data_IF_185612454520
#
_entry.id   IF_185612454520
#
_cell.length_a   1.000
_cell.length_b   1.000
_cell.length_c   1.000
_cell.angle_alpha   90.00
_cell.angle_beta   90.00
_cell.angle_gamma   90.00
#
_symmetry.space_group_name_H-M   'P 1'
#
loop_
_entity.id
_entity.type
_entity.pdbx_description
1 polymer ?
#
# COMPACT_ATOMS: atom_id res chain seq x y z
N UNK A 1 -10.56 53.39 8.54
CA UNK A 1 -10.51 52.70 10.00
C UNK A 1 -9.40 51.79 9.95
N UNK A 2 -8.22 51.89 10.12
CA UNK A 2 -6.77 51.44 10.19
C UNK A 2 -6.52 49.74 11.38
N UNK A 3 -7.46 48.39 10.67
CA UNK A 3 -7.13 47.27 11.25
C UNK A 3 -5.63 47.94 11.29
N UNK A 4 -4.87 47.65 12.53
CA UNK A 4 -3.65 47.24 13.37
C UNK A 4 -3.86 46.29 14.03
N UNK A 5 -2.80 44.94 13.31
CA UNK A 5 -3.09 43.82 14.21
C UNK A 5 -2.13 44.09 14.89
N UNK A 6 -1.87 44.35 16.67
CA UNK A 6 -1.08 44.00 17.51
C UNK A 6 -1.04 42.87 18.05
N UNK A 7 -0.93 41.84 17.09
CA UNK A 7 -0.73 40.24 17.24
C UNK A 7 0.45 39.44 16.48
N UNK A 8 1.69 39.50 17.67
CA UNK A 8 2.93 39.21 16.99
C UNK A 8 3.81 39.94 16.49
N UNK A 9 4.10 41.22 17.45
CA UNK A 9 5.28 41.62 17.69
C UNK A 9 6.13 40.73 17.98
N UNK A 10 7.60 40.37 16.93
CA UNK A 10 8.52 38.97 17.55
C UNK A 10 9.17 39.24 18.88
N UNK A 11 9.46 40.09 18.99
CA UNK A 11 9.89 40.64 20.62
C UNK A 11 9.44 40.07 21.78
N UNK A 12 7.55 39.57 21.73
CA UNK A 12 6.93 38.90 22.70
C UNK A 12 6.91 37.27 23.36
N UNK A 13 7.19 37.14 22.03
CA UNK A 13 7.87 35.41 22.21
C UNK A 13 9.06 35.44 22.98
N UNK A 14 10.40 36.39 23.72
CA UNK A 14 11.51 35.83 23.62
C UNK A 14 11.68 35.85 24.93
N UNK A 15 10.66 36.15 25.78
CA UNK A 15 10.14 35.32 27.43
C UNK A 15 9.88 34.76 27.28
N UNK A 16 9.07 33.55 27.08
CA UNK A 16 8.49 32.47 27.58
C UNK A 16 9.28 31.24 26.96
N UNK A 17 9.25 30.38 27.79
CA UNK A 17 9.44 28.75 27.75
C UNK A 17 9.64 28.52 26.09
N UNK A 18 9.86 28.15 25.26
CA UNK A 18 9.72 27.21 23.82
C UNK A 18 8.48 26.21 23.98
N UNK A 19 7.54 26.81 23.69
CA UNK A 19 6.41 25.82 23.67
C UNK A 19 6.83 24.30 22.78
N UNK A 20 7.96 24.18 22.28
CA UNK A 20 8.53 23.02 21.90
C UNK A 20 9.45 22.68 22.62
N UNK A 21 9.35 21.26 22.37
CA UNK A 21 10.55 20.38 23.16
C UNK A 21 11.71 20.82 22.76
N UNK A 22 13.12 20.61 23.48
CA UNK A 22 14.39 20.84 23.26
C UNK A 22 14.89 19.89 21.84
N UNK A 23 14.49 18.46 22.07
CA UNK A 23 14.57 17.00 21.77
C UNK A 23 13.38 16.95 20.75
N UNK A 24 13.58 17.08 19.59
CA UNK A 24 12.39 16.37 18.20
C UNK A 24 12.27 14.43 18.86
N UNK A 25 11.20 13.66 19.28
CA UNK A 25 11.04 12.38 19.65
C UNK A 25 10.74 12.24 18.16
N UNK A 26 10.17 12.44 17.15
CA UNK A 26 10.03 11.68 15.88
C UNK A 26 9.86 12.86 14.75
N UNK A 27 10.54 12.50 13.73
CA UNK A 27 10.79 13.23 12.51
C UNK A 27 9.79 12.67 11.66
N UNK A 28 8.91 13.64 10.75
CA UNK A 28 7.60 13.34 9.54
C UNK A 28 8.42 13.11 8.41
N UNK A 29 8.39 11.32 8.20
CA UNK A 29 9.33 11.52 6.46
C UNK A 29 8.03 11.74 5.72
N UNK A 30 6.88 11.53 6.37
CA UNK A 30 5.57 11.68 5.42
C UNK A 30 4.56 12.22 6.31
N UNK A 31 3.69 13.08 5.95
CA UNK A 31 2.75 13.95 6.17
C UNK A 31 1.76 12.26 7.37
N UNK A 32 1.56 12.93 8.17
CA UNK A 32 0.95 11.88 8.90
C UNK A 32 -0.58 11.94 8.97
N UNK A 33 -0.82 11.44 7.93
CA UNK A 33 -2.02 11.93 6.78
C UNK A 33 -3.00 10.14 6.76
N UNK A 34 -3.97 9.79 7.09
CA UNK A 34 -4.46 8.29 6.48
C UNK A 34 -4.91 8.71 5.22
N UNK A 35 -4.48 7.59 4.34
CA UNK A 35 -4.69 7.16 2.95
C UNK A 35 -6.45 6.76 2.94
N UNK A 36 -7.18 6.78 1.61
CA UNK A 36 -8.06 6.33 1.40
C UNK A 36 -8.49 4.86 0.80
N UNK A 37 -7.17 4.41 1.02
CA UNK A 37 -6.84 2.97 0.87
C UNK A 37 -5.92 2.25 2.02
N UNK A 38 -6.16 1.13 1.67
CA UNK A 38 -5.02 0.06 2.47
C UNK A 38 -4.09 -0.88 0.99
N UNK A 39 -3.33 -1.12 1.62
CA UNK A 39 -3.01 -1.66 0.41
C UNK A 39 -2.28 -3.60 1.24
N UNK A 40 -3.59 -4.02 0.31
CA UNK A 40 -3.48 -5.50 0.39
C UNK A 40 -1.75 -6.44 0.56
N UNK A 41 -1.65 -7.51 1.93
CA UNK A 41 -0.41 -8.05 1.67
C UNK A 41 -0.29 -9.08 0.62
N UNK A 42 0.50 -8.83 -0.03
CA UNK A 42 0.50 -9.96 -1.30
C UNK A 42 0.21 -11.59 -0.43
N UNK A 43 -0.82 -12.12 -0.66
CA UNK A 43 -0.61 -13.66 -0.13
C UNK A 43 -0.49 -14.16 -1.62
N UNK A 44 -0.01 -15.27 -1.59
CA UNK A 44 0.33 -16.66 -2.62
C UNK A 44 -0.88 -17.23 -2.48
N UNK A 45 -1.50 -17.86 -3.42
CA UNK A 45 -2.09 -18.60 -3.53
C UNK A 45 -1.46 -19.91 -2.92
N UNK A 46 -2.05 -20.74 -2.47
CA UNK A 46 -1.49 -22.16 -2.27
C UNK A 46 -1.58 -22.89 -3.44
N UNK A 47 -1.19 -22.81 -4.53
CA UNK A 47 -1.06 -23.50 -5.64
C UNK A 47 0.25 -24.60 -5.13
N UNK A 48 -0.19 -25.93 -6.03
CA UNK A 48 0.88 -26.71 -5.55
C UNK A 48 2.11 -26.63 -6.88
N UNK A 49 3.19 -26.42 -5.77
CA UNK A 49 4.27 -26.19 -6.60
C UNK A 49 4.58 -27.61 -7.38
N UNK A 50 4.36 -27.24 -8.75
CA UNK A 50 4.36 -28.13 -9.83
C UNK A 50 6.18 -29.31 -9.84
N UNK A 51 6.59 -29.31 -8.83
CA UNK A 51 8.22 -29.76 -8.82
C UNK A 51 8.41 -31.35 -8.64
N UNK A 52 7.44 -31.93 -8.04
CA UNK A 52 7.32 -33.31 -8.28
C UNK A 52 7.38 -34.09 -9.88
N UNK A 53 6.41 -33.13 -11.06
CA UNK A 53 5.94 -33.44 -11.70
C UNK A 53 7.09 -32.93 -12.72
N UNK A 54 7.99 -32.10 -12.31
CA UNK A 54 9.16 -31.39 -12.88
C UNK A 54 10.38 -32.52 -12.48
N UNK A 55 10.58 -32.99 -11.34
CA UNK A 55 11.43 -33.70 -11.22
C UNK A 55 11.49 -34.85 -12.02
N UNK A 56 10.10 -35.72 -11.86
CA UNK A 56 10.10 -36.46 -12.62
C UNK A 56 10.47 -36.36 -14.38
N UNK A 57 10.29 -35.33 -14.77
CA UNK A 57 10.70 -34.95 -16.15
C UNK A 57 12.10 -35.31 -16.34
N UNK A 58 13.15 -34.18 -15.18
CA UNK A 58 13.98 -34.04 -15.42
C UNK A 58 15.00 -35.43 -14.58
N UNK A 59 14.42 -36.31 -13.94
CA UNK A 59 14.85 -37.86 -13.93
C UNK A 59 14.63 -38.52 -15.36
N UNK A 60 13.77 -38.03 -16.23
CA UNK A 60 13.30 -38.90 -17.28
C UNK A 60 14.74 -37.92 -18.93
N UNK A 61 14.53 -36.65 -18.56
CA UNK A 61 15.48 -35.82 -19.58
C UNK A 61 17.11 -36.59 -19.21
N UNK A 62 17.42 -36.95 -17.72
CA UNK A 62 18.79 -37.56 -17.65
C UNK A 62 19.29 -38.55 -18.65
N UNK A 63 18.68 -39.26 -18.73
CA UNK A 63 17.98 -40.70 -18.77
C UNK A 63 18.45 -41.15 -20.80
N UNK A 64 18.18 -39.91 -21.19
CA UNK A 64 17.79 -39.97 -22.60
C UNK A 64 18.55 -38.62 -22.94
N UNK A 65 19.49 -38.55 -22.25
CA UNK A 65 20.61 -37.57 -23.00
C UNK A 65 20.18 -35.84 -23.11
N UNK A 66 18.81 -35.53 -22.74
CA UNK A 66 17.56 -34.54 -23.16
C UNK A 66 16.68 -34.59 -24.13
N UNK A 67 16.93 -35.73 -24.97
CA UNK A 67 15.75 -36.10 -25.84
C UNK A 67 14.27 -35.97 -25.07
N UNK A 68 13.53 -35.32 -25.56
CA UNK A 68 12.47 -34.88 -25.39
C UNK A 68 10.77 -36.29 -25.58
N UNK A 69 11.43 -36.30 -26.97
CA UNK A 69 10.66 -37.23 -27.80
C UNK A 69 10.49 -38.59 -26.71
N UNK A 70 11.14 -39.59 -25.99
CA UNK A 70 10.75 -40.57 -24.95
C UNK A 70 10.25 -40.05 -23.62
N UNK A 71 10.40 -38.69 -23.41
CA UNK A 71 9.73 -37.89 -22.32
C UNK A 71 8.62 -37.53 -22.22
N UNK A 72 7.96 -37.61 -22.91
CA UNK A 72 6.34 -37.63 -23.67
C UNK A 72 5.27 -37.36 -22.17
N UNK A 73 5.41 -38.58 -21.59
CA UNK A 73 4.70 -38.82 -21.05
C UNK A 73 4.24 -37.96 -19.51
N UNK A 74 5.78 -37.69 -19.20
CA UNK A 74 6.18 -36.78 -18.03
C UNK A 74 5.64 -35.08 -18.46
N UNK A 75 6.44 -35.10 -19.93
CA UNK A 75 5.97 -33.83 -20.30
C UNK A 75 4.75 -33.36 -20.22
N UNK A 76 3.88 -34.15 -20.35
CA UNK A 76 2.43 -33.90 -20.50
C UNK A 76 1.89 -33.57 -19.14
N UNK A 77 2.07 -34.68 -18.13
CA UNK A 77 1.95 -34.25 -16.28
C UNK A 77 2.13 -33.02 -16.17
N UNK A 78 3.43 -32.61 -16.45
CA UNK A 78 3.86 -31.47 -16.18
C UNK A 78 2.89 -30.07 -16.96
N UNK A 79 3.00 -30.44 -18.25
CA UNK A 79 1.64 -29.01 -18.48
C UNK A 79 0.62 -29.27 -17.88
N UNK A 80 0.00 -30.61 -18.27
CA UNK A 80 -1.62 -30.50 -16.55
C UNK A 80 -1.28 -30.16 -15.60
N UNK A 81 -0.25 -30.12 -14.97
CA UNK A 81 -0.19 -29.33 -13.76
C UNK A 81 0.06 -27.59 -13.21
N UNK A 82 0.70 -27.32 -14.40
CA UNK A 82 0.86 -26.05 -14.90
C UNK A 82 -0.42 -24.85 -15.36
N UNK A 83 -0.73 -26.04 -16.24
CA UNK A 83 -2.26 -25.26 -16.48
C UNK A 83 -3.73 -25.54 -15.50
N UNK A 84 -3.48 -26.34 -14.70
CA UNK A 84 -4.65 -26.37 -13.50
C UNK A 84 -3.91 -25.72 -12.28
N UNK A 85 -2.52 -25.67 -11.68
CA UNK A 85 -2.33 -24.38 -10.84
C UNK A 85 -2.45 -22.65 -11.62
N UNK A 86 -2.23 -22.67 -12.63
CA UNK A 86 -2.27 -21.33 -13.60
C UNK A 86 -3.88 -21.04 -13.38
N UNK A 87 -4.47 -22.00 -13.71
CA UNK A 87 -6.24 -21.95 -13.09
C UNK A 87 -6.84 -21.34 -12.03
N UNK A 88 -5.83 -22.66 -10.68
CA UNK A 88 -6.48 -21.88 -9.66
C UNK A 88 -5.77 -20.38 -8.97
N UNK A 89 -4.47 -20.22 -9.64
CA UNK A 89 -3.88 -18.65 -9.42
C UNK A 89 -4.67 -17.64 -10.07
N UNK A 90 -5.26 -18.16 -11.31
CA UNK A 90 -6.31 -16.78 -11.76
C UNK A 90 -7.59 -16.92 -10.98
N UNK A 91 -8.72 -17.74 -10.61
CA UNK A 91 -9.35 -17.72 -9.47
C UNK A 91 -9.34 -17.50 -8.25
N UNK A 92 -7.80 -17.66 -7.79
CA UNK A 92 -7.28 -16.54 -6.54
C UNK A 92 -7.64 -15.40 -6.47
N UNK A 93 -6.74 -14.97 -7.33
CA UNK A 93 -6.48 -13.50 -7.82
C UNK A 93 -8.16 -12.50 -8.23
N UNK A 94 -8.99 -13.75 -8.90
CA UNK A 94 -10.40 -13.13 -8.71
C UNK A 94 -10.97 -12.96 -7.79
N UNK A 95 -11.16 -13.91 -6.97
CA UNK A 95 -11.91 -13.64 -5.91
C UNK A 95 -11.23 -13.28 -4.83
N UNK A 96 -10.07 -12.75 -4.39
CA UNK A 96 -8.99 -11.68 -4.14
C UNK A 96 -9.59 -10.39 -4.44
N UNK A 97 -9.82 -10.39 -5.72
CA UNK A 97 -10.56 -8.61 -6.43
C UNK A 97 -11.77 -8.91 -5.74
N UNK A 98 -12.50 -9.46 -6.09
CA UNK A 98 -13.82 -9.79 -5.22
C UNK A 98 -14.38 -9.35 -3.88
N UNK A 99 -12.86 -9.83 -2.99
CA UNK A 99 -12.72 -9.74 -2.16
C UNK A 99 -13.80 -10.91 -0.83
N UNK A 100 -14.21 -11.99 -1.85
CA UNK A 100 -14.59 -13.39 -0.88
C UNK A 100 -13.41 -14.21 -0.23
N UNK A 101 -12.87 -14.05 -0.75
CA UNK A 101 -11.19 -14.88 -0.09
C UNK A 101 -10.94 -13.84 1.10
N UNK A 102 -11.22 -14.48 2.27
CA UNK A 102 -11.42 -13.46 3.90
C UNK A 102 -11.13 -14.71 4.37
N UNK A 103 -9.89 -14.72 5.54
CA UNK A 103 -9.85 -15.70 6.75
C UNK A 103 -10.88 -15.32 7.39
N UNK A 104 -11.46 -16.01 7.93
CA UNK A 104 -12.35 -15.34 9.45
C UNK A 104 -12.84 -14.27 9.69
N UNK A 105 -13.19 -13.80 11.30
CA UNK A 105 -13.78 -13.01 11.92
C UNK A 105 -13.53 -11.20 11.44
N UNK A 106 -12.33 -10.84 10.08
CA UNK A 106 -11.95 -9.58 10.02
C UNK A 106 -12.01 -9.55 8.23
N UNK A 107 -12.88 -7.85 8.04
CA UNK A 107 -13.11 -7.91 6.85
C UNK A 107 -12.13 -7.26 5.72
N UNK A 108 -12.25 -7.91 4.74
CA UNK A 108 -11.10 -8.22 3.46
C UNK A 108 -11.11 -6.97 3.47
N UNK A 109 -9.77 -6.48 2.56
CA UNK A 109 -9.13 -5.11 2.40
C UNK A 109 -9.64 -4.43 1.14
N UNK A 110 -10.19 -5.90 0.37
CA UNK A 110 -11.00 -5.48 -0.98
C UNK A 110 -12.53 -4.60 -0.38
N UNK A 111 -13.06 -5.29 0.49
CA UNK A 111 -14.42 -4.52 1.20
C UNK A 111 -14.31 -3.27 1.99
N UNK A 112 -12.99 -3.28 2.39
CA UNK A 112 -12.64 -1.97 3.28
C UNK A 112 -12.47 -1.32 2.26
N UNK A 113 -11.89 -1.17 1.24
CA UNK A 113 -11.42 -0.14 0.12
C UNK A 113 -12.33 0.08 -0.15
N UNK A 114 -13.49 -0.54 -0.65
CA UNK A 114 -14.58 -0.05 -0.84
C UNK A 114 -15.53 0.99 0.05
N UNK A 115 -15.26 0.58 1.18
CA UNK A 115 -16.07 1.80 1.95
C UNK A 115 -15.14 2.85 2.09
N UNK A 116 -13.80 2.97 1.87
CA UNK A 116 -13.46 4.32 2.19
C UNK A 116 -13.50 4.89 0.78
N UNK A 117 -13.42 4.19 -0.30
CA UNK A 117 -14.06 4.93 -1.68
C UNK A 117 -15.66 5.58 -1.49
N UNK A 118 -16.44 5.17 -0.93
CA UNK A 118 -17.54 5.96 -0.10
C UNK A 118 -17.62 6.87 0.55
N UNK A 119 -16.65 6.44 1.68
CA UNK A 119 -16.79 7.49 2.60
C UNK A 119 -15.32 8.25 2.63
N UNK A 120 -14.62 9.07 1.30
CA UNK A 120 -13.47 9.28 1.48
C UNK A 120 -12.78 10.47 2.57
N UNK A 121 -11.59 10.21 3.21
CA UNK A 121 -11.91 11.42 4.02
C UNK A 121 -11.12 12.86 3.56
N UNK A 122 -11.94 13.90 3.27
CA UNK A 122 -12.15 15.39 2.95
C UNK A 122 -10.51 15.50 3.14
N UNK A 123 -9.64 16.21 2.03
CA UNK A 123 -8.52 16.69 1.95
C UNK A 123 -7.34 16.05 2.58
N UNK A 124 -7.52 15.12 2.72
CA UNK A 124 -6.09 13.98 3.54
C UNK A 124 -6.07 12.85 2.59
N UNK A 125 -7.03 12.52 2.13
CA UNK A 125 -7.63 10.74 1.18
C UNK A 125 -6.55 10.66 0.14
N UNK A 126 -6.07 11.26 -0.68
CA UNK A 126 -5.19 11.35 -1.77
C UNK A 126 -3.39 10.85 -1.07
N UNK A 127 -2.61 9.99 -1.98
CA UNK A 127 -1.24 10.02 -1.67
C UNK A 127 -0.51 10.81 -1.36
N UNK A 128 -0.35 11.18 -0.46
CA UNK A 128 0.65 12.02 0.13
C UNK A 128 1.77 12.35 -0.88
N UNK A 129 1.97 13.10 -1.62
CA UNK A 129 3.49 13.65 -1.85
C UNK A 129 4.20 13.64 -1.17
N UNK A 130 5.93 13.31 -1.43
CA UNK A 130 6.89 13.64 -0.35
C UNK A 130 7.38 15.27 -0.73
N UNK A 131 6.77 15.60 -1.32
CA UNK A 131 6.93 17.56 -1.12
C UNK A 131 5.87 17.86 -0.24
N UNK A 132 4.87 17.43 0.26
CA UNK A 132 4.17 17.82 1.32
C UNK A 132 4.63 17.79 2.73
N UNK A 133 5.74 17.97 2.83
CA UNK A 133 6.73 18.31 4.01
C UNK A 133 6.16 19.52 4.45
N UNK A 134 5.50 19.47 5.53
CA UNK A 134 5.06 20.65 6.82
C UNK A 134 6.19 21.25 6.93
N UNK A 135 6.34 22.31 7.26
CA UNK A 135 6.90 23.63 7.78
C UNK A 135 7.27 23.41 9.37
N UNK A 136 8.93 23.43 10.04
CA UNK A 136 8.83 22.97 11.13
C UNK A 136 7.96 23.45 12.22
N UNK A 137 7.71 24.75 11.47
CA UNK A 137 6.44 26.01 12.61
C UNK A 137 5.34 25.37 12.43
N UNK A 138 4.79 24.76 11.51
CA UNK A 138 3.33 24.94 11.00
C UNK A 138 2.61 23.68 11.77
N UNK A 139 1.22 23.64 12.35
CA UNK A 139 0.40 22.60 13.77
C UNK A 139 -0.70 22.22 12.83
N UNK A 140 -0.74 21.28 13.35
CA UNK A 140 -1.17 19.78 13.10
C UNK A 140 -3.15 19.96 12.62
N UNK A 141 -3.50 20.88 13.27
CA UNK A 141 -4.87 21.72 13.06
C UNK A 141 -4.96 22.80 12.00
N UNK A 142 -3.91 23.24 11.29
CA UNK A 142 -4.02 24.10 10.52
C UNK A 142 -4.42 23.18 9.00
N UNK A 143 -3.49 22.15 8.96
CA UNK A 143 -3.10 21.60 7.65
C UNK A 143 -4.23 20.27 7.68
N UNK A 144 -5.32 19.85 8.70
CA UNK A 144 -6.51 18.85 8.07
C UNK A 144 -7.36 19.47 7.67
N UNK A 145 -7.87 20.85 7.33
CA UNK A 145 -8.97 21.29 6.89
C UNK A 145 -9.26 22.02 5.78
N UNK A 146 -7.94 23.48 5.91
CA UNK A 146 -8.45 24.44 4.82
C UNK A 146 -6.57 24.61 3.63
N UNK A 147 -6.22 23.84 3.22
CA UNK A 147 -5.63 24.15 2.24
C UNK A 147 -5.17 24.50 0.37
N UNK A 148 -6.38 24.13 0.28
CA UNK A 148 -6.90 24.15 -1.28
C UNK A 148 -7.58 25.47 -1.63
N UNK A 149 -8.20 26.60 -0.80
CA UNK A 149 -8.67 27.53 -0.79
C UNK A 149 -8.14 28.91 -0.38
N UNK A 150 -6.99 28.83 0.01
CA UNK A 150 -6.05 30.12 0.70
C UNK A 150 -5.40 30.61 -1.16
N UNK A 151 -5.79 31.41 -1.47
CA UNK A 151 -4.90 31.85 -2.69
C UNK A 151 -3.32 32.43 -1.85
N UNK A 152 -2.06 31.81 -2.37
CA UNK A 152 -1.04 32.95 -2.68
C UNK A 152 -0.29 32.30 -1.77
N UNK A 153 0.29 30.86 -1.46
CA UNK A 153 1.19 30.13 -1.00
C UNK A 153 1.55 29.31 -1.41
N UNK A 154 2.99 29.49 -2.00
CA UNK A 154 3.55 28.21 -2.68
C UNK A 154 3.97 27.16 -1.99
N UNK A 155 3.24 25.89 -3.13
CA UNK A 155 3.14 24.62 -2.98
C UNK A 155 4.28 23.59 -2.06
#
# INVERSE_FOLDING_TARGET
MLFTSPLLKEGALAKGRLVYPKVTVFSEVLPLASKNRVNQKKTKAAASSCTQELQALFGCLKKWEFDDKPCGKQHAAYTECEKASAKEAAEYKEAAKKGTLGEGQTMTTARFNKLMELFPQPNLGTAPYRQMKRLPTQSYAVDTFNRKSYAGKPS
#
